data_IF_683040111238
#
_entry.id   IF_683040111238
#
_cell.length_a   1.000
_cell.length_b   1.000
_cell.length_c   1.000
_cell.angle_alpha   90.00
_cell.angle_beta   90.00
_cell.angle_gamma   90.00
#
_symmetry.space_group_name_H-M   'P 1'
#
loop_
_entity.id
_entity.type
_entity.pdbx_description
1 polymer ?
#
# COMPACT_ATOMS: atom_id res chain seq x y z
N UNK A 1 6.85 20.75 -19.54
CA UNK A 1 6.11 19.63 -19.16
C UNK A 1 6.20 19.00 -17.89
N UNK A 2 5.06 18.35 -17.88
CA UNK A 2 4.90 17.87 -16.41
C UNK A 2 5.58 16.21 -16.20
N UNK A 3 7.07 16.14 -15.79
CA UNK A 3 7.98 15.29 -15.94
C UNK A 3 7.56 14.01 -14.48
N UNK A 4 6.26 14.10 -14.40
CA UNK A 4 6.12 13.35 -13.20
C UNK A 4 4.34 12.99 -12.73
N UNK A 5 3.50 11.92 -13.98
CA UNK A 5 2.32 11.54 -14.36
C UNK A 5 3.12 10.00 -13.62
N UNK A 6 2.92 9.90 -12.39
CA UNK A 6 2.41 8.33 -11.78
C UNK A 6 1.12 8.06 -12.19
N UNK A 7 1.22 7.20 -13.11
CA UNK A 7 0.40 6.61 -13.37
C UNK A 7 -0.88 5.84 -12.59
N UNK A 8 -2.25 6.66 -12.62
CA UNK A 8 -2.85 6.39 -11.42
C UNK A 8 -3.21 4.63 -11.60
N UNK A 9 -3.14 3.88 -10.37
CA UNK A 9 -3.47 2.39 -10.18
C UNK A 9 -4.56 2.45 -9.54
N UNK A 10 -5.81 2.00 -10.35
CA UNK A 10 -6.55 1.38 -9.60
C UNK A 10 -6.66 1.00 -8.01
N UNK A 11 -7.81 1.33 -7.31
CA UNK A 11 -7.45 1.10 -5.99
C UNK A 11 -8.73 -0.27 -5.61
N UNK A 12 -9.77 -0.43 -6.06
CA UNK A 12 -11.25 -0.87 -6.01
C UNK A 12 -10.66 -1.78 -5.62
N UNK A 13 -10.18 -2.90 -6.34
CA UNK A 13 -9.42 -4.61 -6.70
C UNK A 13 -8.69 -4.60 -5.80
N UNK A 14 -7.85 -3.77 -4.60
CA UNK A 14 -6.38 -4.00 -3.89
C UNK A 14 -7.15 -3.98 -2.78
N UNK A 15 -8.68 -3.30 -2.35
CA UNK A 15 -9.20 -2.77 -1.12
C UNK A 15 -8.76 -4.02 -0.31
N UNK A 16 -8.40 -4.18 1.51
CA UNK A 16 -8.98 -5.29 1.95
C UNK A 16 -8.97 -4.52 3.34
N UNK A 17 -10.28 -5.27 3.74
CA UNK A 17 -10.50 -4.95 5.21
C UNK A 17 -10.58 -6.38 6.13
N UNK A 18 -10.60 -5.73 7.95
CA UNK A 18 -10.48 -6.89 8.45
C UNK A 18 -11.90 -7.94 8.58
N UNK A 19 -12.91 -7.37 7.84
CA UNK A 19 -14.37 -8.24 7.69
C UNK A 19 -15.00 -8.37 6.13
N UNK A 20 -15.68 -8.52 5.37
CA UNK A 20 -15.78 -9.18 3.84
C UNK A 20 -17.00 -8.02 4.20
N UNK A 21 -17.75 -7.46 5.18
CA UNK A 21 -18.94 -6.30 5.12
C UNK A 21 -17.95 -5.06 4.53
N UNK A 22 -17.47 -5.13 5.43
CA UNK A 22 -16.26 -3.50 5.42
C UNK A 22 -15.58 -3.62 3.94
N UNK A 23 -15.04 -4.77 3.76
CA UNK A 23 -14.43 -4.40 2.10
C UNK A 23 -14.93 -4.35 1.15
N UNK A 24 -16.48 -5.20 0.87
CA UNK A 24 -17.53 -5.01 -0.23
C UNK A 24 -17.49 -3.36 -0.28
N UNK A 25 -18.14 -2.65 0.78
CA UNK A 25 -18.57 -1.17 0.88
C UNK A 25 -17.65 -0.35 0.69
N UNK A 26 -16.09 -0.74 1.04
CA UNK A 26 -15.12 0.33 0.71
C UNK A 26 -14.36 -0.06 -0.39
N UNK A 27 -14.60 -1.27 -0.95
CA UNK A 27 -14.63 -1.61 -2.80
C UNK A 27 -15.55 -0.96 -3.28
N UNK A 28 -16.59 -0.63 -3.30
CA UNK A 28 -17.47 0.32 -4.02
C UNK A 28 -17.10 1.67 -3.74
N UNK A 29 -16.94 1.67 -2.80
CA UNK A 29 -16.45 3.49 -2.57
C UNK A 29 -15.46 3.53 -3.69
N UNK A 30 -14.36 2.96 -3.53
CA UNK A 30 -13.17 3.13 -4.33
C UNK A 30 -12.85 2.77 -5.93
N UNK A 31 -14.04 2.09 -6.00
CA UNK A 31 -14.39 1.88 -7.82
C UNK A 31 -15.44 3.05 -8.34
N UNK A 32 -16.35 3.64 -7.23
CA UNK A 32 -16.64 5.14 -7.80
C UNK A 32 -15.35 6.44 -7.85
N UNK A 33 -14.11 5.84 -7.02
CA UNK A 33 -12.94 6.97 -6.67
C UNK A 33 -11.85 6.30 -8.42
N UNK A 34 -12.24 5.52 -8.46
CA UNK A 34 -10.96 4.89 -9.46
C UNK A 34 -12.15 5.46 -11.11
N UNK A 35 -13.29 5.33 -11.10
CA UNK A 35 -14.17 5.76 -12.12
C UNK A 35 -14.14 7.52 -12.17
N UNK A 36 -14.08 8.47 -11.35
CA UNK A 36 -14.22 9.37 -11.16
C UNK A 36 -12.60 10.00 -11.69
N UNK A 37 -11.36 9.17 -11.47
CA UNK A 37 -10.21 9.52 -11.31
C UNK A 37 -9.92 9.26 -13.50
N UNK A 38 -10.88 7.79 -13.74
CA UNK A 38 -10.87 7.60 -15.27
C UNK A 38 -11.67 9.16 -15.83
N UNK A 39 -12.20 9.50 -15.44
CA UNK A 39 -13.26 10.93 -15.90
C UNK A 39 -12.60 11.96 -15.50
N UNK A 40 -11.14 11.85 -15.57
CA UNK A 40 -10.47 13.53 -14.84
C UNK A 40 -10.80 14.53 -13.77
N UNK A 41 -11.73 13.72 -13.03
CA UNK A 41 -12.13 14.55 -11.64
C UNK A 41 -11.15 14.55 -11.03
N UNK A 42 -10.47 15.51 -9.93
CA UNK A 42 -9.26 15.86 -9.80
C UNK A 42 -9.32 15.30 -7.76
N UNK A 43 -8.76 14.58 -7.38
CA UNK A 43 -8.41 14.07 -5.65
C UNK A 43 -7.73 14.86 -5.23
N UNK A 44 -7.72 15.47 -3.63
CA UNK A 44 -6.22 15.50 -3.42
C UNK A 44 -5.73 14.78 -3.02
N UNK A 45 -4.47 14.40 -3.68
CA UNK A 45 -3.57 13.28 -3.82
C UNK A 45 -2.25 13.98 -3.44
N UNK A 46 -1.46 13.64 -1.79
CA UNK A 46 -0.28 14.32 -1.94
C UNK A 46 0.55 13.09 -2.46
N UNK A 47 0.79 12.83 -3.34
CA UNK A 47 1.78 12.13 -3.97
C UNK A 47 3.39 11.68 -3.25
N UNK A 48 3.55 12.83 -2.59
CA UNK A 48 5.12 12.66 -1.44
C UNK A 48 4.59 11.61 -0.59
N UNK A 49 3.60 12.01 0.54
CA UNK A 49 3.50 10.98 1.30
C UNK A 49 2.47 9.95 1.19
N UNK A 50 2.13 9.68 -0.19
CA UNK A 50 0.93 8.81 -0.49
C UNK A 50 -0.25 8.98 0.19
N UNK A 51 -0.97 10.26 0.39
CA UNK A 51 -2.13 10.32 0.94
C UNK A 51 -2.96 10.60 -0.21
N UNK A 52 -4.18 10.00 -0.05
CA UNK A 52 -5.59 10.62 -0.95
C UNK A 52 -6.45 10.77 0.19
N UNK A 53 -7.33 12.55 -0.14
CA UNK A 53 -7.89 12.97 0.70
C UNK A 53 -9.31 12.78 -0.07
N UNK A 54 -10.22 12.29 0.38
CA UNK A 54 -11.80 12.62 -0.19
C UNK A 54 -12.50 13.08 0.78
N UNK A 55 -13.14 14.34 0.24
CA UNK A 55 -14.18 14.94 1.07
C UNK A 55 -15.52 14.19 1.43
N UNK A 56 -15.94 13.34 1.78
CA UNK A 56 -17.91 13.19 2.08
C UNK A 56 -18.35 13.30 1.71
N UNK A 57 -18.53 14.86 1.67
CA UNK A 57 -19.80 15.60 1.30
C UNK A 57 -20.16 15.65 -0.24
N UNK A 58 -18.76 15.78 -1.40
CA UNK A 58 -18.08 15.53 -2.13
C UNK A 58 -19.10 14.39 -3.18
N UNK A 59 -18.77 12.97 -1.95
CA UNK A 59 -18.85 11.88 -2.79
C UNK A 59 -20.08 11.75 -3.35
N UNK A 60 -21.34 12.08 -2.72
CA UNK A 60 -22.79 12.31 -3.58
C UNK A 60 -22.93 13.05 -4.23
N UNK A 61 -22.01 14.15 -4.48
CA UNK A 61 -22.18 15.59 -6.05
C UNK A 61 -20.80 14.36 -6.79
N UNK A 62 -20.32 13.93 -6.94
CA UNK A 62 -19.71 12.90 -8.02
C UNK A 62 -20.27 12.05 -8.57
N UNK A 63 -20.67 11.28 -7.72
CA UNK A 63 -21.73 9.96 -7.84
C UNK A 63 -22.88 10.13 -8.80
N UNK A 64 -23.61 11.52 -8.17
CA UNK A 64 -24.66 12.26 -9.17
C UNK A 64 -24.32 12.98 -10.42
N UNK A 65 -22.94 13.25 -10.71
CA UNK A 65 -22.24 13.28 -11.94
C UNK A 65 -21.71 12.10 -12.75
N UNK A 66 -21.04 10.58 -12.18
CA UNK A 66 -20.98 9.77 -12.95
C UNK A 66 -22.70 9.36 -12.89
N UNK A 67 -23.64 9.22 -12.58
CA UNK A 67 -24.95 8.62 -12.80
C UNK A 67 -25.52 9.47 -14.04
N UNK A 68 -25.48 10.85 -14.44
CA UNK A 68 -25.77 11.52 -15.78
C UNK A 68 -25.05 10.67 -16.72
N UNK A 69 -23.92 10.18 -16.87
CA UNK A 69 -23.66 9.15 -17.93
C UNK A 69 -23.82 7.76 -17.96
N UNK A 70 -24.28 7.40 -16.57
CA UNK A 70 -24.64 6.08 -16.65
C UNK A 70 -25.89 5.42 -16.38
N UNK A 71 -26.57 6.09 -15.87
CA UNK A 71 -27.82 6.05 -15.37
C UNK A 71 -28.09 5.18 -14.02
N UNK A 72 -27.06 4.98 -13.37
CA UNK A 72 -26.92 4.19 -12.07
C UNK A 72 -27.25 4.91 -10.79
N UNK A 73 -28.28 4.58 -10.62
CA UNK A 73 -28.75 5.63 -8.96
C UNK A 73 -28.24 4.95 -7.91
N UNK A 74 -26.54 5.42 -7.14
CA UNK A 74 -26.38 4.81 -6.27
C UNK A 74 -25.80 5.61 -5.62
N UNK A 75 -26.77 6.28 -4.64
CA UNK A 75 -27.20 6.68 -3.40
C UNK A 75 -26.06 5.92 -2.36
N UNK A 76 -24.86 6.17 -1.52
CA UNK A 76 -23.92 5.93 -0.45
C UNK A 76 -24.49 6.30 0.56
N UNK A 77 -24.87 5.23 1.74
CA UNK A 77 -24.77 5.88 2.75
C UNK A 77 -23.98 5.90 3.97
N UNK A 78 -23.40 7.29 3.94
CA UNK A 78 -21.99 7.89 4.04
C UNK A 78 -21.83 7.79 5.69
N UNK A 79 -22.88 7.25 6.83
CA UNK A 79 -23.00 7.30 7.96
C UNK A 79 -22.37 5.39 8.28
N UNK A 80 -23.31 5.22 7.18
CA UNK A 80 -22.98 3.03 7.20
C UNK A 80 -21.33 3.30 6.67
N UNK A 81 -21.02 3.92 5.77
CA UNK A 81 -19.35 4.17 4.74
C UNK A 81 -18.42 4.23 5.80
N UNK A 82 -18.86 5.48 6.20
CA UNK A 82 -18.05 5.72 7.91
C UNK A 82 -17.55 4.86 9.23
N UNK A 83 -18.23 3.64 8.88
CA UNK A 83 -18.18 2.89 10.07
C UNK A 83 -17.05 1.84 9.55
N UNK A 84 -17.35 1.33 8.40
CA UNK A 84 -16.65 0.51 7.69
C UNK A 84 -15.06 1.17 6.96
N UNK A 85 -14.44 2.19 7.57
CA UNK A 85 -13.65 2.84 7.15
C UNK A 85 -12.54 2.40 7.77
N UNK A 86 -13.12 2.59 9.25
CA UNK A 86 -11.98 2.02 10.65
C UNK A 86 -11.37 0.93 10.20
N UNK A 87 -12.14 -0.07 9.48
CA UNK A 87 -11.65 -1.85 9.28
C UNK A 87 -10.44 -1.95 8.20
N UNK A 88 -10.65 -0.61 7.63
CA UNK A 88 -9.47 -1.02 6.33
C UNK A 88 -8.58 -1.24 6.85
N UNK A 89 -7.82 -2.31 5.84
CA UNK A 89 -6.23 -2.44 6.12
C UNK A 89 -5.29 -2.34 4.81
N UNK A 90 -6.15 -1.95 3.82
CA UNK A 90 -5.64 -1.09 2.82
C UNK A 90 -6.82 -0.51 1.52
N UNK A 91 -6.79 0.48 1.09
CA UNK A 91 -5.62 1.71 1.85
C UNK A 91 -6.02 2.03 3.33
N UNK A 92 -5.02 2.44 3.95
CA UNK A 92 -4.62 2.60 5.46
C UNK A 92 -5.90 3.65 5.83
N UNK A 93 -6.99 3.85 6.32
CA UNK A 93 -7.68 5.19 7.17
C UNK A 93 -6.84 5.73 8.18
N UNK A 94 -6.55 6.40 8.21
CA UNK A 94 -5.92 7.81 9.31
C UNK A 94 -7.05 8.49 9.57
N UNK A 95 -8.16 8.50 9.70
CA UNK A 95 -9.67 8.87 10.45
C UNK A 95 -9.45 10.74 9.50
N UNK A 96 -10.30 11.29 9.84
CA UNK A 96 -10.74 12.85 9.57
C UNK A 96 -9.86 13.46 9.87
N UNK A 97 -9.48 14.83 8.58
CA UNK A 97 -8.76 15.53 8.67
C UNK A 97 -9.09 16.91 8.18
N UNK A 98 -8.51 17.82 8.69
CA UNK A 98 -8.65 19.45 8.24
C UNK A 98 -7.67 19.82 6.68
N UNK A 99 -7.94 19.78 5.79
CA UNK A 99 -6.97 20.18 5.05
C UNK A 99 -7.44 21.50 3.85
N UNK A 100 -6.53 21.76 3.52
CA UNK A 100 -6.16 23.45 2.46
C UNK A 100 -5.86 22.84 1.15
N UNK A 101 -6.17 22.92 0.31
CA UNK A 101 -6.02 22.31 -1.02
C UNK A 101 -6.79 23.58 -2.08
N UNK A 102 -5.80 23.69 -3.41
CA UNK A 102 -6.08 24.68 -4.46
C UNK A 102 -7.63 23.92 -4.66
N UNK A 103 -7.94 22.54 -5.30
CA UNK A 103 -9.28 21.37 -5.34
C UNK A 103 -9.94 22.15 -5.05
N UNK A 104 -9.97 22.53 -3.73
CA UNK A 104 -11.33 23.56 -2.78
C UNK A 104 -10.99 25.06 -2.58
N UNK A 105 -10.12 25.49 -3.81
CA UNK A 105 -10.28 27.29 -3.98
C UNK A 105 -9.44 27.53 -2.47
N UNK A 106 -8.70 26.71 -1.80
CA UNK A 106 -7.80 26.98 -1.17
C UNK A 106 -8.56 27.22 0.33
N UNK A 107 -9.83 26.48 0.63
CA UNK A 107 -10.45 26.78 1.79
C UNK A 107 -10.94 25.95 2.66
N UNK A 108 -10.93 26.12 3.95
CA UNK A 108 -10.64 24.58 5.14
C UNK A 108 -11.56 23.41 4.71
N UNK A 109 -11.14 21.76 4.57
CA UNK A 109 -12.05 21.46 4.11
C UNK A 109 -12.20 20.25 5.30
N UNK A 110 -12.84 19.55 5.38
CA UNK A 110 -13.02 18.15 6.44
C UNK A 110 -13.18 16.72 5.48
N UNK A 111 -11.93 16.56 5.36
CA UNK A 111 -11.33 15.06 4.73
C UNK A 111 -11.59 13.42 5.24
N UNK A 112 -11.73 12.84 4.30
CA UNK A 112 -11.18 11.70 5.00
C UNK A 112 -9.83 11.26 4.31
N UNK A 113 -8.66 10.91 5.44
CA UNK A 113 -7.49 10.90 4.70
C UNK A 113 -6.93 9.04 4.44
N UNK A 114 -6.55 8.53 3.89
CA UNK A 114 -6.25 7.14 2.99
C UNK A 114 -4.78 7.13 3.23
N UNK A 115 -3.64 6.31 3.51
CA UNK A 115 -2.30 6.14 2.90
C UNK A 115 -2.41 4.89 2.06
N UNK A 116 -2.62 5.57 0.82
CA UNK A 116 -2.12 4.30 0.05
C UNK A 116 -0.43 4.01 0.35
N UNK A 117 -0.09 2.66 -0.48
CA UNK A 117 1.32 1.94 -0.91
C UNK A 117 1.88 3.05 -1.31
N UNK A 118 3.14 3.82 -0.72
CA UNK A 118 3.95 4.72 -1.27
C UNK A 118 4.64 3.91 -2.50
N UNK A 119 4.71 4.44 -3.51
CA UNK A 119 5.77 3.40 -4.53
C UNK A 119 6.95 4.65 -3.93
N UNK A 120 7.39 4.52 -2.57
CA UNK A 120 8.70 5.14 -2.16
C UNK A 120 10.00 5.12 -2.77
N UNK A 121 10.55 6.04 -3.39
CA UNK A 121 11.84 6.08 -3.68
C UNK A 121 12.60 6.75 -2.75
N UNK A 122 11.86 7.60 -1.41
CA UNK A 122 12.48 8.73 -0.79
C UNK A 122 11.86 8.74 0.46
N UNK A 123 11.11 7.53 1.23
CA UNK A 123 11.03 7.62 2.38
C UNK A 123 11.10 6.42 3.03
N UNK A 124 12.20 6.28 3.97
CA UNK A 124 12.53 4.80 4.96
C UNK A 124 11.36 4.69 5.27
N UNK A 125 11.21 3.62 5.24
CA UNK A 125 9.83 2.69 5.95
C UNK A 125 9.98 2.86 7.17
N UNK A 126 9.16 3.09 7.96
CA UNK A 126 9.10 2.82 9.75
C UNK A 126 8.94 1.16 9.32
N UNK A 127 10.62 1.00 9.16
CA UNK A 127 10.78 -0.82 9.46
C UNK A 127 10.68 -0.84 10.97
N UNK A 128 9.80 -1.88 10.94
CA UNK A 128 9.42 -2.06 12.49
C UNK A 128 10.93 -2.34 12.97
N UNK A 129 11.23 -2.48 14.16
CA UNK A 129 12.53 -1.86 14.81
C UNK A 129 12.86 -3.49 15.06
N UNK A 130 11.62 -4.46 14.48
CA UNK A 130 12.18 -6.16 13.95
C UNK A 130 13.07 -6.20 12.78
N UNK A 131 13.41 -5.37 11.81
CA UNK A 131 14.09 -5.17 10.41
C UNK A 131 15.38 -5.89 10.74
N UNK A 132 16.08 -5.85 11.84
CA UNK A 132 17.13 -6.72 12.42
C UNK A 132 17.14 -8.03 12.84
N UNK A 133 16.18 -8.07 13.82
CA UNK A 133 15.69 -9.80 14.43
C UNK A 133 14.90 -10.23 13.04
N UNK A 134 14.62 -10.11 12.45
CA UNK A 134 13.61 -10.50 11.05
C UNK A 134 14.91 -10.87 9.88
N UNK A 135 16.31 -10.01 9.57
CA UNK A 135 16.74 -10.06 9.26
C UNK A 135 18.35 -11.41 9.62
N UNK A 136 17.98 -11.11 10.83
CA UNK A 136 18.93 -12.65 11.82
C UNK A 136 18.10 -13.94 11.64
N UNK A 137 16.54 -13.80 11.47
CA UNK A 137 15.93 -15.08 11.46
C UNK A 137 16.04 -15.55 9.76
N UNK A 138 15.96 -14.90 9.52
CA UNK A 138 16.25 -14.91 7.78
C UNK A 138 17.56 -15.76 7.08
N UNK A 139 18.45 -15.31 7.81
CA UNK A 139 20.06 -15.51 7.67
C UNK A 139 20.24 -16.84 8.67
N UNK A 140 19.66 -17.09 9.68
CA UNK A 140 19.74 -18.42 10.40
C UNK A 140 18.90 -19.54 9.62
N UNK A 141 17.81 -19.36 8.56
CA UNK A 141 16.83 -19.88 8.34
C UNK A 141 17.83 -20.56 7.10
N UNK A 142 18.05 -19.41 6.03
CA UNK A 142 18.91 -19.95 4.80
C UNK A 142 20.31 -20.15 5.26
N UNK A 143 21.06 -20.24 6.39
CA UNK A 143 21.95 -21.46 6.97
C UNK A 143 21.91 -22.47 7.63
N UNK A 144 20.64 -22.57 7.58
CA UNK A 144 20.21 -24.30 7.85
C UNK A 144 19.84 -25.20 7.12
N UNK A 145 19.20 -24.39 5.98
CA UNK A 145 18.74 -24.95 4.82
C UNK A 145 20.41 -25.76 3.95
N UNK A 146 20.81 -24.04 3.83
CA UNK A 146 22.19 -24.54 3.29
C UNK A 146 23.26 -25.27 3.58
N UNK A 147 23.31 -25.14 4.84
CA UNK A 147 24.19 -26.81 5.49
C UNK A 147 23.22 -28.47 5.55
N UNK A 148 22.16 -27.93 5.78
CA UNK A 148 21.30 -29.26 5.61
C UNK A 148 21.55 -29.91 4.06
N UNK A 149 21.42 -28.85 3.29
CA UNK A 149 21.81 -30.04 1.68
C UNK A 149 23.27 -29.75 1.62
N UNK A 150 24.57 -29.23 2.18
CA UNK A 150 25.55 -29.64 1.70
C UNK A 150 26.14 -30.92 2.70
N UNK A 151 25.14 -30.96 4.05
CA UNK A 151 25.43 -32.24 4.92
C UNK A 151 24.95 -33.67 4.13
N UNK A 152 23.75 -33.45 3.39
CA UNK A 152 23.04 -34.93 2.77
C UNK A 152 23.93 -35.18 1.55
N UNK A 153 25.05 -34.25 0.58
CA UNK A 153 26.17 -34.65 0.40
C UNK A 153 25.96 -35.41 -1.10
N UNK A 154 26.58 -35.93 -1.90
CA UNK A 154 26.15 -36.45 -3.33
C UNK A 154 25.62 -37.38 -3.48
N UNK A 155 24.70 -37.99 -2.32
CA UNK A 155 24.10 -39.07 -2.11
C UNK A 155 22.52 -38.40 -2.83
N UNK A 156 21.82 -37.33 -3.12
CA UNK A 156 21.08 -36.54 -3.82
C UNK A 156 21.29 -36.14 -5.08
N UNK A 157 20.74 -36.09 -5.92
CA UNK A 157 21.42 -35.54 -7.15
C UNK A 157 20.29 -34.49 -7.88
N UNK A 158 19.49 -34.50 -6.86
CA UNK A 158 17.98 -33.85 -6.86
C UNK A 158 18.40 -32.02 -6.47
N UNK A 159 19.30 -32.25 -5.69
CA UNK A 159 19.43 -30.03 -4.89
C UNK A 159 20.94 -30.42 -5.38
N UNK A 160 21.45 -30.07 -6.23
CA UNK A 160 23.15 -29.45 -6.50
C UNK A 160 23.03 -27.82 -6.81
N UNK A 161 23.36 -27.16 -5.72
CA UNK A 161 23.22 -25.72 -5.79
C UNK A 161 24.31 -25.76 -6.74
N UNK A 162 24.18 -24.58 -7.76
CA UNK A 162 25.35 -24.44 -8.69
C UNK A 162 26.28 -23.15 -7.90
N UNK A 163 27.36 -23.30 -8.44
CA UNK A 163 28.43 -22.40 -7.97
C UNK A 163 27.71 -20.97 -7.68
N UNK A 164 26.75 -20.37 -9.15
CA UNK A 164 26.37 -19.10 -9.12
C UNK A 164 25.48 -18.99 -8.03
N UNK A 165 24.23 -20.25 -7.49
CA UNK A 165 23.45 -20.61 -6.89
C UNK A 165 23.88 -19.73 -5.28
N UNK A 166 24.90 -19.69 -5.13
CA UNK A 166 26.13 -20.10 -3.47
C UNK A 166 26.43 -18.44 -3.97
N UNK A 167 26.51 -18.09 -5.15
CA UNK A 167 27.23 -16.75 -5.01
C UNK A 167 26.27 -15.97 -4.46
N UNK A 168 24.91 -16.23 -5.22
CA UNK A 168 24.08 -14.91 -5.05
C UNK A 168 23.32 -15.32 -3.33
N UNK A 169 23.45 -16.64 -2.83
CA UNK A 169 23.04 -16.73 -1.58
C UNK A 169 24.23 -15.99 -0.68
N UNK A 170 25.76 -16.25 -0.83
CA UNK A 170 26.24 -15.14 0.03
C UNK A 170 26.19 -13.79 -0.14
N UNK A 171 25.80 -13.48 -1.18
CA UNK A 171 25.68 -11.53 -1.46
C UNK A 171 24.28 -11.69 -0.51
N UNK A 172 23.01 -12.52 -0.35
CA UNK A 172 21.82 -12.41 0.40
C UNK A 172 21.94 -12.04 1.96
N UNK A 173 23.45 -13.23 1.63
CA UNK A 173 23.17 -13.09 3.48
C UNK A 173 24.36 -11.99 4.03
N UNK A 174 25.37 -11.32 3.15
CA UNK A 174 26.22 -10.44 3.31
C UNK A 174 24.73 -9.53 3.58
N UNK A 175 24.53 -8.88 2.64
CA UNK A 175 23.41 -8.09 2.69
C UNK A 175 22.81 -7.75 3.83
N UNK A 176 22.17 -8.83 4.51
CA UNK A 176 21.34 -9.01 5.13
C UNK A 176 22.01 -8.70 6.79
N UNK A 177 23.53 -9.05 6.56
CA UNK A 177 24.34 -9.65 8.14
C UNK A 177 24.68 -7.80 7.89
N UNK A 178 25.29 -6.94 7.08
CA UNK A 178 24.99 -5.52 6.83
C UNK A 178 23.73 -4.37 7.47
N UNK A 179 22.27 -4.86 7.39
CA UNK A 179 21.20 -4.45 7.86
C UNK A 179 21.01 -4.83 9.57
N UNK A 180 21.90 -5.61 10.10
CA UNK A 180 22.02 -6.21 11.61
C UNK A 180 23.48 -5.15 12.31
N UNK A 181 24.08 -5.55 11.66
CA UNK A 181 25.57 -3.80 11.98
C UNK A 181 25.03 -2.90 11.84
N UNK A 182 24.58 -2.41 11.15
CA UNK A 182 24.14 -0.87 11.16
C UNK A 182 23.38 -0.88 12.31
N UNK A 183 22.24 -1.83 12.63
CA UNK A 183 21.29 -1.49 14.37
C UNK A 183 22.10 -1.83 15.15
N UNK A 184 23.27 -2.66 15.49
CA UNK A 184 24.00 -2.73 16.54
C UNK A 184 24.86 -1.24 16.80
N UNK A 185 25.07 -0.42 15.92
CA UNK A 185 26.58 0.26 15.67
C UNK A 185 25.72 1.47 16.08
N UNK A 186 24.17 1.65 15.84
CA UNK A 186 23.29 2.66 16.50
C UNK A 186 22.90 2.64 17.87
#
# INVERSE_FOLDING_TARGET
MNESIVPYVPIADRVRAKNEKSQLLCQQLFKIVDQCVQAQFLFNHDTEKGFLSICPDQINDLLSELSKSNHTNNQIDIDILKQSLSDLIYPKFNGEHRVISHIWNNTEVRVWQFQLNQIAKEVDMEHLDNDAELCLDMVLSSLRVWRKSLEIGSDNRDIIYTQNDLIYKLMDLEHKLEIVQIKLEE
#
